data_IF_230204404178
#
_entry.id   IF_230204404178
#
_cell.length_a   1.000
_cell.length_b   1.000
_cell.length_c   1.000
_cell.angle_alpha   90.00
_cell.angle_beta   90.00
_cell.angle_gamma   90.00
#
_symmetry.space_group_name_H-M   'P 1'
#
loop_
_entity.id
_entity.type
_entity.pdbx_description
1 polymer ?
#
# COMPACT_ATOMS: atom_id res chain seq x y z
N UNK A 1 6.73 -17.26 21.07
CA UNK A 1 7.53 -17.46 19.20
C UNK A 1 7.34 -16.20 18.39
N UNK A 2 8.02 -15.78 17.23
CA UNK A 2 7.63 -15.05 16.60
C UNK A 2 6.72 -15.46 15.63
N UNK A 3 5.36 -14.84 15.17
CA UNK A 3 4.44 -15.40 13.74
C UNK A 3 5.79 -15.10 12.32
N UNK A 4 5.07 -16.56 12.07
CA UNK A 4 5.80 -16.45 10.76
C UNK A 4 5.81 -15.57 10.02
N UNK A 5 6.66 -14.81 9.56
CA UNK A 5 7.17 -13.70 8.03
C UNK A 5 5.90 -13.32 7.61
N UNK A 6 5.61 -14.80 6.48
CA UNK A 6 4.36 -14.00 5.46
C UNK A 6 3.19 -13.80 6.40
N UNK A 7 3.02 -14.22 7.55
CA UNK A 7 1.91 -13.92 8.47
C UNK A 7 2.02 -12.48 8.99
N UNK A 8 3.28 -12.04 9.23
CA UNK A 8 3.69 -10.56 9.92
C UNK A 8 3.34 -9.43 8.26
N UNK A 9 3.92 -9.95 7.25
CA UNK A 9 3.90 -9.04 6.19
C UNK A 9 2.59 -9.28 5.76
N UNK A 10 1.58 -10.04 6.12
CA UNK A 10 -0.40 -9.66 6.00
C UNK A 10 -0.47 -9.27 7.04
N UNK A 11 -0.22 -9.27 8.18
CA UNK A 11 -0.49 -8.46 9.34
C UNK A 11 -0.49 -6.83 9.34
N UNK A 12 0.74 -6.46 8.31
CA UNK A 12 1.21 -5.32 8.11
C UNK A 12 0.07 -4.91 6.82
N UNK A 13 -0.18 -5.89 5.89
CA UNK A 13 -0.91 -4.99 5.25
C UNK A 13 -2.03 -4.64 5.06
N UNK A 14 -3.19 -5.21 5.85
CA UNK A 14 -4.12 -5.10 6.70
C UNK A 14 -4.13 -3.85 7.32
N UNK A 15 -3.40 -3.54 8.05
CA UNK A 15 -2.73 -2.39 8.63
C UNK A 15 -2.43 -1.13 7.98
N UNK A 16 -1.66 -1.32 6.94
CA UNK A 16 -1.51 -0.12 6.01
C UNK A 16 -2.46 0.40 4.79
N UNK A 17 -3.54 -1.06 4.49
CA UNK A 17 -4.58 -0.46 3.82
C UNK A 17 -5.74 0.30 4.17
N UNK A 18 -5.85 0.20 5.67
CA UNK A 18 -6.54 1.07 6.09
C UNK A 18 -6.10 2.27 6.40
N UNK A 19 -4.60 2.42 6.13
CA UNK A 19 -3.71 3.98 6.40
C UNK A 19 -3.68 4.74 5.04
N UNK A 20 -3.85 3.58 3.73
CA UNK A 20 -3.89 3.71 2.89
C UNK A 20 -5.42 4.33 2.20
N UNK A 21 -6.31 3.53 2.65
CA UNK A 21 -7.64 4.29 2.72
C UNK A 21 -7.97 5.29 3.43
N UNK A 22 -7.65 5.96 4.55
CA UNK A 22 -7.36 7.09 4.99
C UNK A 22 -6.89 8.40 4.16
N UNK A 23 -5.87 8.02 3.46
CA UNK A 23 -5.32 8.80 2.53
C UNK A 23 -6.15 8.78 1.45
N UNK A 24 -6.78 8.49 1.24
CA UNK A 24 -7.20 8.33 -0.72
C UNK A 24 -8.46 9.12 -0.36
N UNK A 25 -8.89 8.95 0.83
CA UNK A 25 -10.50 9.90 1.56
C UNK A 25 -10.17 11.44 1.75
N UNK A 26 -9.00 11.36 2.62
CA UNK A 26 -8.50 12.55 2.91
C UNK A 26 -8.31 13.58 1.29
N UNK A 27 -7.50 12.85 0.48
CA UNK A 27 -7.55 13.72 -0.96
C UNK A 27 -8.82 13.95 -1.57
N UNK A 28 -9.82 12.68 -1.73
CA UNK A 28 -11.06 12.90 -1.75
C UNK A 28 -11.98 14.41 -1.30
N UNK A 29 -11.61 14.39 -0.29
CA UNK A 29 -12.82 15.27 0.55
C UNK A 29 -11.50 16.37 0.07
N UNK A 30 -10.32 16.79 0.58
CA UNK A 30 -9.82 17.91 -0.26
C UNK A 30 -9.87 18.30 -1.49
N UNK A 31 -10.04 17.34 -2.47
CA UNK A 31 -10.33 17.68 -4.00
C UNK A 31 -8.94 17.96 -4.52
N UNK A 32 -7.83 17.85 -3.49
CA UNK A 32 -6.52 18.04 -4.25
C UNK A 32 -6.19 16.77 -5.11
N UNK A 33 -6.59 16.51 -6.12
CA UNK A 33 -6.60 15.50 -6.96
C UNK A 33 -5.11 15.35 -7.53
N UNK A 34 -4.23 16.63 -7.80
CA UNK A 34 -3.10 17.00 -8.52
C UNK A 34 -2.55 15.60 -9.86
N UNK A 35 -3.27 15.98 -10.52
CA UNK A 35 -3.63 14.90 -11.35
C UNK A 35 -2.61 14.60 -12.36
N UNK A 36 -1.78 13.83 -12.61
CA UNK A 36 -0.73 13.44 -13.94
C UNK A 36 -1.06 12.54 -14.92
N UNK A 37 -1.71 13.11 -16.25
CA UNK A 37 -2.04 12.64 -17.27
C UNK A 37 -0.21 11.70 -18.08
N UNK A 38 -0.28 10.25 -18.13
CA UNK A 38 0.46 9.86 -18.52
C UNK A 38 0.27 8.96 -20.10
N UNK A 39 -1.24 9.39 -20.44
CA UNK A 39 -1.67 8.70 -21.56
C UNK A 39 -3.01 8.44 -21.67
N UNK A 40 -3.10 7.47 -22.95
CA UNK A 40 -4.58 7.09 -23.21
C UNK A 40 -5.68 6.60 -21.96
N UNK A 41 -6.19 6.93 -21.09
CA UNK A 41 -6.94 5.71 -19.70
C UNK A 41 -5.96 5.55 -18.92
N UNK A 42 -5.02 6.61 -18.68
CA UNK A 42 -3.62 6.25 -17.81
C UNK A 42 -3.49 7.36 -16.96
N UNK A 43 -4.35 7.72 -15.71
CA UNK A 43 -4.59 8.70 -14.59
C UNK A 43 -3.86 8.39 -13.72
N UNK A 44 -2.77 9.24 -13.27
CA UNK A 44 -2.57 9.36 -11.49
C UNK A 44 -2.70 10.05 -10.67
N UNK A 45 -2.93 10.11 -9.77
CA UNK A 45 -4.12 11.17 -9.03
C UNK A 45 -2.60 11.41 -7.69
N UNK A 46 -2.86 12.17 -6.90
CA UNK A 46 -2.31 12.34 -5.04
C UNK A 46 -2.65 10.87 -4.34
N UNK A 47 -4.25 10.32 -4.64
CA UNK A 47 -4.27 9.25 -3.76
C UNK A 47 -3.51 8.28 -4.08
N UNK A 48 -3.03 7.92 -5.41
CA UNK A 48 -1.82 6.83 -6.32
C UNK A 48 -0.89 7.02 -5.13
N UNK A 49 -0.34 7.96 -5.43
CA UNK A 49 1.23 8.49 -4.78
C UNK A 49 1.14 8.65 -3.75
N UNK A 50 0.17 8.75 -2.86
CA UNK A 50 0.23 8.86 -1.19
C UNK A 50 0.10 8.01 -1.11
N UNK A 51 -0.62 7.14 -1.06
CA UNK A 51 -1.25 5.85 -0.64
C UNK A 51 0.09 4.64 -0.99
N UNK A 52 0.84 5.05 -2.51
CA UNK A 52 2.01 3.96 -2.53
C UNK A 52 3.31 4.18 -1.44
N UNK A 53 3.19 5.81 -1.17
CA UNK A 53 4.21 5.91 -0.33
C UNK A 53 3.93 5.30 0.82
N UNK A 54 3.10 5.40 1.20
CA UNK A 54 2.15 4.82 2.61
C UNK A 54 3.15 3.64 2.76
N UNK A 55 2.38 2.57 1.81
CA UNK A 55 2.18 1.33 2.16
C UNK A 55 3.74 0.62 1.85
N UNK A 56 4.86 1.39 0.60
CA UNK A 56 5.75 0.63 -0.14
C UNK A 56 7.02 1.08 1.30
N UNK A 57 6.79 2.38 1.54
CA UNK A 57 7.79 2.57 2.77
C UNK A 57 7.73 1.97 4.04
N UNK A 58 6.55 1.64 4.37
CA UNK A 58 6.15 1.18 5.68
C UNK A 58 6.67 -0.36 5.88
N UNK A 59 6.41 -0.82 4.41
CA UNK A 59 6.60 -2.31 4.25
C UNK A 59 8.21 -2.20 4.15
N UNK A 60 9.24 -1.31 3.83
CA UNK A 60 10.25 -1.59 3.57
C UNK A 60 11.40 -1.07 5.07
N UNK A 61 10.61 -0.86 5.25
CA UNK A 61 10.99 -0.29 7.15
C UNK A 61 10.66 -1.26 7.90
N UNK A 62 9.94 -1.86 7.99
CA UNK A 62 9.00 -3.42 8.31
C UNK A 62 9.81 -4.68 8.64
N UNK A 63 10.18 -4.58 7.16
CA UNK A 63 10.66 -5.68 6.45
C UNK A 63 11.90 -5.40 5.53
N UNK A 64 13.09 -4.82 6.11
CA UNK A 64 14.56 -4.41 5.33
C UNK A 64 14.41 -5.73 4.62
N UNK A 65 14.71 -5.76 3.08
CA UNK A 65 15.17 -6.63 1.77
C UNK A 65 13.71 -7.33 1.80
N UNK A 66 12.75 -7.04 1.85
CA UNK A 66 11.74 -7.28 1.13
C UNK A 66 11.30 -6.63 -0.48
N UNK A 67 11.00 -7.53 -1.26
CA UNK A 67 10.79 -6.97 -2.63
C UNK A 67 9.42 -6.46 -2.53
N UNK A 68 9.32 -5.16 -2.49
CA UNK A 68 7.78 -4.53 -2.88
C UNK A 68 7.70 -3.88 -4.66
N UNK A 69 7.03 -4.31 -5.04
CA UNK A 69 6.86 -3.19 -6.42
C UNK A 69 5.66 -3.01 -6.56
N UNK A 70 5.52 -1.43 -6.60
CA UNK A 70 4.46 -0.40 -6.79
C UNK A 70 3.90 -0.16 -8.49
N UNK A 71 2.19 0.04 -8.40
CA UNK A 71 2.06 0.37 -10.36
C UNK A 71 2.85 1.27 -10.46
N UNK A 72 3.04 2.70 -9.62
CA UNK A 72 3.33 3.55 -10.11
C UNK A 72 4.94 4.26 -10.05
N UNK A 73 5.44 2.89 -10.19
CA UNK A 73 7.03 3.05 -10.12
C UNK A 73 7.67 3.63 -8.83
N UNK A 74 8.57 4.22 -9.16
CA UNK A 74 9.55 4.70 -8.24
C UNK A 74 9.33 6.33 -7.51
N UNK A 75 8.78 6.31 -7.07
CA UNK A 75 8.32 7.69 -6.49
C UNK A 75 9.55 8.20 -5.16
N UNK A 76 9.33 9.31 -5.11
CA UNK A 76 10.50 9.75 -3.91
C UNK A 76 9.47 9.67 -2.61
N UNK A 77 10.46 9.75 -1.66
CA UNK A 77 9.90 9.43 -0.35
C UNK A 77 8.40 10.51 0.19
N UNK A 78 9.00 11.46 -0.28
CA UNK A 78 8.13 12.22 0.45
C UNK A 78 8.52 13.10 1.72
N UNK A 79 7.01 13.01 2.61
CA UNK A 79 6.82 13.89 3.53
C UNK A 79 5.60 13.03 4.48
N UNK A 80 5.48 11.68 4.08
CA UNK A 80 4.34 10.72 5.25
C UNK A 80 5.16 9.76 5.82
N UNK A 81 3.81 9.92 6.83
CA UNK A 81 4.00 9.23 8.18
C UNK A 81 4.46 7.79 7.89
N UNK A 82 5.40 7.30 8.10
CA UNK A 82 5.36 5.45 7.91
C UNK A 82 4.17 4.78 9.27
N UNK A 83 4.30 3.52 9.18
CA UNK A 83 3.67 2.61 10.15
C UNK A 83 4.11 1.44 10.04
N UNK A 84 4.77 1.04 11.58
CA UNK A 84 4.89 -0.43 11.57
C UNK A 84 3.67 -1.42 12.13
N UNK A 85 2.76 -0.95 12.06
CA UNK A 85 1.72 -1.55 13.09
C UNK A 85 1.06 -2.64 12.07
N UNK A 86 0.82 -3.88 13.04
CA UNK A 86 0.49 -4.86 12.48
C UNK A 86 -1.04 -5.40 13.19
N UNK A 87 -1.43 -5.89 12.00
CA UNK A 87 -3.19 -5.92 12.85
C UNK A 87 -3.01 -7.55 13.43
N UNK A 88 -3.81 -7.35 14.36
CA UNK A 88 -3.88 -8.26 16.03
C UNK A 88 -4.53 -9.43 15.42
N UNK A 89 -5.69 -9.36 14.87
CA UNK A 89 -6.46 -10.16 14.62
C UNK A 89 -5.75 -11.45 13.43
N UNK A 90 -5.05 -10.87 12.38
CA UNK A 90 -4.51 -11.32 11.23
C UNK A 90 -3.20 -12.45 12.14
N UNK A 91 -2.64 -11.84 13.29
CA UNK A 91 -1.77 -12.42 13.90
C UNK A 91 -2.13 -14.16 14.49
N UNK A 92 -3.62 -14.12 15.15
CA UNK A 92 -4.31 -15.18 15.87
C UNK A 92 -4.62 -16.30 14.81
N UNK A 93 -4.53 -16.05 13.60
CA UNK A 93 -4.50 -16.90 12.51
C UNK A 93 -3.16 -17.91 12.39
N UNK A 94 -3.49 -19.60 12.28
CA UNK A 94 -2.62 -20.51 12.07
C UNK A 94 -1.72 -19.94 10.56
N UNK A 95 -0.48 -19.98 10.77
CA UNK A 95 0.43 -19.84 9.32
C UNK A 95 -0.14 -21.56 8.52
N UNK A 96 -0.68 -21.23 7.23
CA UNK A 96 -0.37 -22.82 6.16
C UNK A 96 0.66 -23.08 6.60
N UNK A 97 1.25 -24.40 6.62
CA UNK A 97 2.63 -25.40 7.23
C UNK A 97 3.21 -25.30 6.11
N UNK A 98 2.87 -24.95 4.55
CA UNK A 98 3.71 -24.80 3.56
C UNK A 98 4.56 -23.09 3.27
N UNK A 99 3.37 -22.18 3.82
CA UNK A 99 4.27 -21.04 4.00
C UNK A 99 5.13 -20.66 5.03
N UNK A 100 5.22 -22.00 6.36
CA UNK A 100 5.72 -21.33 7.39
C UNK A 100 7.39 -20.80 7.48
N UNK A 101 8.02 -21.49 6.55
CA UNK A 101 9.29 -21.31 6.49
C UNK A 101 9.81 -20.59 5.47
N UNK A 102 8.54 -19.54 5.01
CA UNK A 102 9.22 -18.62 4.15
C UNK A 102 10.24 -17.75 4.05
N UNK A 103 11.47 -17.46 3.24
CA UNK A 103 12.84 -16.57 3.39
C UNK A 103 11.75 -14.99 3.06
N UNK A 104 12.69 -13.91 2.68
CA UNK A 104 12.16 -12.53 2.55
C UNK A 104 12.45 -12.55 0.63
N UNK A 105 13.57 -13.51 0.20
CA UNK A 105 13.52 -13.87 -1.21
C UNK A 105 12.67 -14.51 -1.73
N UNK A 106 12.10 -15.61 -1.07
CA UNK A 106 10.50 -16.09 -1.47
C UNK A 106 9.35 -15.76 -1.84
N UNK A 107 9.45 -14.15 -0.99
CA UNK A 107 7.86 -12.93 -1.08
C UNK A 107 8.21 -12.13 -2.03
N UNK A 108 7.08 -11.80 -3.20
CA UNK A 108 7.69 -10.03 -3.30
C UNK A 108 6.05 -9.70 -3.40
N UNK A 109 5.71 -8.32 -3.01
CA UNK A 109 4.80 -7.82 -2.58
C UNK A 109 4.43 -6.70 -3.87
N UNK A 110 3.15 -7.12 -4.77
CA UNK A 110 2.45 -5.99 -5.66
C UNK A 110 1.79 -5.48 -5.16
N UNK A 111 1.99 -3.99 -5.41
CA UNK A 111 1.32 -2.53 -4.69
C UNK A 111 0.36 -2.23 -5.99
N UNK A 112 -0.90 -2.58 -6.16
CA UNK A 112 -2.02 -1.35 -6.76
C UNK A 112 -2.56 -0.56 -5.44
N UNK A 113 -2.04 0.50 -5.97
CA UNK A 113 -2.23 1.80 -4.50
C UNK A 113 -3.80 2.62 -4.51
N UNK A 114 -4.59 2.30 -5.70
CA UNK A 114 -5.55 2.65 -6.19
C UNK A 114 -6.57 2.51 -7.45
N UNK A 115 -6.82 0.71 -7.67
CA UNK A 115 -7.39 0.44 -8.61
C UNK A 115 -8.97 1.08 -9.00
N UNK A 116 -9.42 1.89 -10.44
CA UNK A 116 -10.12 2.66 -10.66
C UNK A 116 -9.42 4.23 -10.48
N UNK A 117 -8.55 4.67 -11.00
CA UNK A 117 -8.11 6.02 -10.92
C UNK A 117 -8.61 6.81 -11.61
N UNK A 118 -9.16 6.63 -12.97
CA UNK A 118 -10.13 7.08 -13.83
C UNK A 118 -11.30 7.63 -13.00
N UNK A 119 -12.22 6.72 -12.90
CA UNK A 119 -13.31 7.08 -12.35
C UNK A 119 -13.33 7.43 -10.84
N UNK A 120 -12.60 7.38 -9.72
CA UNK A 120 -12.07 8.05 -8.52
C UNK A 120 -11.82 9.62 -9.10
N UNK A 121 -10.99 10.00 -10.32
CA UNK A 121 -11.08 11.24 -10.33
C UNK A 121 -12.59 12.19 -11.10
N UNK A 122 -13.14 11.18 -11.63
CA UNK A 122 -14.59 11.67 -12.23
C UNK A 122 -15.73 12.02 -11.14
N UNK A 123 -15.74 10.99 -9.88
CA UNK A 123 -16.20 11.08 -8.80
C UNK A 123 -16.48 12.02 -8.16
N UNK A 124 -14.72 12.63 -7.92
CA UNK A 124 -14.37 13.85 -6.89
C UNK A 124 -14.36 14.84 -7.66
N UNK A 125 -14.79 14.88 -9.14
CA UNK A 125 -14.43 16.05 -9.80
C UNK A 125 -16.18 16.75 -9.88
N UNK A 126 -17.03 15.75 -9.63
CA UNK A 126 -18.63 15.92 -9.53
C UNK A 126 -19.38 16.31 -9.28
N UNK A 127 -18.83 16.20 -7.79
CA UNK A 127 -19.49 16.55 -6.69
C UNK A 127 -19.03 17.87 -5.51
#
# INVERSE_FOLDING_TARGET
>A
MQPPLVMRILAASVSLADKACFLIRAVYDSKDLAIIDKGVDDLQSRADRDSQRCIVQSLNETFPGLHVIGEEGDLDPGDLSTSTELNSTVLEHRCPPELKDLSLEDIVVWVDPLDGTKEFTEVCLSI
#
